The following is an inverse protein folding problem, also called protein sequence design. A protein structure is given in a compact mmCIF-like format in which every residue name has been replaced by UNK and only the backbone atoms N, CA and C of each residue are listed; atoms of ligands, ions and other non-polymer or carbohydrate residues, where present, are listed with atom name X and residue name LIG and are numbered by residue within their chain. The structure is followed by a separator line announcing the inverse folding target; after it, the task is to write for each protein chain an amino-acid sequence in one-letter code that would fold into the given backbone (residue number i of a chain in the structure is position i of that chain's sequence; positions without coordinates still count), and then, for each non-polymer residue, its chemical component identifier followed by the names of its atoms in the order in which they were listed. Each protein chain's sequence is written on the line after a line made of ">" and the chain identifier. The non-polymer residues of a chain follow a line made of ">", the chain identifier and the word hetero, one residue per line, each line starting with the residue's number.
data_IF_465984445365
#
_entry.id   IF_465984445365
#
_cell.length_a   1.000
_cell.length_b   1.000
_cell.length_c   1.000
_cell.angle_alpha   90.00
_cell.angle_beta   90.00
_cell.angle_gamma   90.00
#
_symmetry.space_group_name_H-M   'P 1'
#
loop_
_entity.id
_entity.type
_entity.pdbx_description
1 polymer ?
#
# COMPACT_ATOMS: atom_id res chain seq x y z
N UNK A 1 -9.52 7.10 -1.37
CA UNK A 1 -8.36 7.30 -2.07
C UNK A 1 -8.13 7.46 -3.79
N UNK A 2 -7.44 8.65 -3.62
CA UNK A 2 -7.21 8.59 -5.05
C UNK A 2 -7.06 7.71 -5.73
N UNK A 3 -7.32 7.82 -7.52
CA UNK A 3 -7.17 6.82 -8.56
C UNK A 3 -5.94 6.48 -8.60
N UNK A 4 -5.25 5.31 -8.49
CA UNK A 4 -3.70 4.74 -8.49
C UNK A 4 -3.20 4.21 -10.02
N UNK A 5 -2.16 4.82 -10.44
CA UNK A 5 -1.77 4.30 -11.55
C UNK A 5 -0.08 3.97 -12.00
N UNK A 6 -0.12 3.07 -12.59
CA UNK A 6 1.46 2.36 -13.00
C UNK A 6 1.93 3.07 -12.92
N UNK A 7 3.58 3.25 -12.70
CA UNK A 7 4.70 3.86 -12.78
C UNK A 7 4.92 5.77 -11.96
N UNK A 8 3.75 5.73 -11.45
CA UNK A 8 3.38 7.07 -10.45
C UNK A 8 3.71 6.89 -8.83
N UNK A 9 4.16 8.11 -8.45
CA UNK A 9 4.50 8.27 -7.10
C UNK A 9 3.12 8.60 -6.27
N UNK A 10 3.39 8.18 -5.14
CA UNK A 10 1.80 8.04 -4.43
C UNK A 10 2.74 9.07 -2.75
N UNK A 11 1.96 9.73 -2.18
CA UNK A 11 2.41 9.84 -0.80
C UNK A 11 0.70 8.87 0.11
N UNK A 12 1.34 8.26 1.15
CA UNK A 12 -0.14 7.68 1.02
C UNK A 12 0.27 7.49 3.03
N UNK A 13 -1.01 8.02 3.43
CA UNK A 13 -0.91 7.76 4.57
C UNK A 13 -2.54 7.74 5.37
N UNK A 14 -2.65 7.40 7.10
CA UNK A 14 -3.58 6.95 7.69
C UNK A 14 -3.15 7.57 8.99
N UNK A 15 -4.57 8.01 10.23
CA UNK A 15 -4.03 8.50 11.01
C UNK A 15 -5.20 7.59 11.80
N UNK A 16 -5.05 7.33 13.53
CA UNK A 16 -6.33 6.48 14.32
C UNK A 16 -7.03 7.87 14.66
N UNK A 17 -8.13 7.30 15.12
CA UNK A 17 -9.66 7.87 15.34
C UNK A 17 -9.03 8.17 16.50
N UNK A 18 -9.22 9.76 16.90
CA UNK A 18 -9.19 10.20 18.11
C UNK A 18 -7.77 10.08 18.98
N UNK A 19 -8.06 9.85 20.38
CA UNK A 19 -6.93 9.51 21.04
C UNK A 19 -5.32 8.16 20.74
N UNK A 20 -6.67 7.38 20.31
CA UNK A 20 -5.93 6.06 20.17
C UNK A 20 -4.48 5.90 18.85
N UNK A 21 -4.30 4.92 19.68
CA UNK A 21 -2.79 4.54 18.87
C UNK A 21 -2.72 3.45 17.86
N UNK A 22 -2.42 3.61 16.79
CA UNK A 22 -2.22 2.64 15.88
C UNK A 22 -1.31 1.56 16.30
N UNK A 23 0.09 2.07 16.81
CA UNK A 23 1.33 0.98 16.79
C UNK A 23 1.18 1.47 18.79
N UNK A 24 1.08 0.23 19.55
CA UNK A 24 1.34 0.31 20.84
C UNK A 24 3.07 -0.19 21.58
N UNK A 25 2.55 -1.39 21.08
CA UNK A 25 4.09 -2.26 21.17
C UNK A 25 4.80 -2.47 20.03
N UNK A 26 6.14 -3.64 20.47
CA UNK A 26 7.38 -3.26 19.39
C UNK A 26 6.02 -4.13 18.29
N UNK A 27 5.46 -5.09 18.33
CA UNK A 27 5.20 -6.37 18.15
C UNK A 27 3.70 -5.38 16.82
N UNK A 28 3.30 -4.31 17.19
CA UNK A 28 2.37 -3.86 16.49
C UNK A 28 2.66 -2.79 15.05
N UNK A 29 4.16 -2.42 15.13
CA UNK A 29 5.46 -1.77 14.00
C UNK A 29 5.95 -3.43 13.42
N UNK A 30 6.16 -4.44 13.97
CA UNK A 30 6.53 -6.18 13.12
C UNK A 30 5.61 -6.12 12.50
N UNK A 31 3.88 -6.31 12.62
CA UNK A 31 2.53 -6.99 11.97
C UNK A 31 2.50 -6.16 10.77
N UNK A 32 2.41 -4.64 11.35
CA UNK A 32 2.44 -3.98 10.07
C UNK A 32 3.54 -4.08 9.31
N UNK A 33 4.68 -4.19 9.37
CA UNK A 33 5.33 -4.41 8.12
C UNK A 33 5.21 -5.80 7.39
N UNK A 34 5.45 -6.54 8.19
CA UNK A 34 4.52 -8.04 7.44
C UNK A 34 3.51 -7.72 6.36
N UNK A 35 2.43 -7.12 7.16
CA UNK A 35 1.43 -7.39 6.02
C UNK A 35 1.45 -6.16 5.30
N UNK A 36 2.61 -4.98 5.21
CA UNK A 36 2.86 -4.20 4.17
C UNK A 36 3.29 -4.79 3.09
N UNK A 37 4.71 -5.85 3.81
CA UNK A 37 5.14 -6.27 2.52
C UNK A 37 4.25 -7.40 1.44
N UNK A 38 3.23 -7.61 1.94
CA UNK A 38 2.55 -8.98 2.33
C UNK A 38 1.44 -8.49 0.87
N UNK A 39 1.04 -7.15 1.19
CA UNK A 39 0.34 -6.95 0.29
C UNK A 39 0.64 -6.30 -0.75
N UNK A 40 1.63 -5.50 -0.53
CA UNK A 40 2.38 -4.42 -1.57
C UNK A 40 3.35 -4.58 -2.15
N UNK A 41 4.73 -4.94 -1.77
CA UNK A 41 5.74 -5.28 -2.19
C UNK A 41 5.55 -5.78 -4.03
N UNK A 42 4.48 -6.19 -4.50
CA UNK A 42 4.11 -6.83 -5.97
C UNK A 42 3.57 -5.96 -6.46
N UNK A 43 3.30 -4.87 -5.55
CA UNK A 43 2.58 -3.44 -7.07
C UNK A 43 3.26 -2.18 -7.13
N UNK A 44 4.36 -1.93 -5.07
CA UNK A 44 4.51 -1.00 -5.45
C UNK A 44 5.94 -0.62 -4.99
N UNK A 45 7.46 0.29 -4.97
CA UNK A 45 8.22 0.17 -4.41
C UNK A 45 8.00 1.08 -3.47
N UNK A 46 8.72 0.69 -2.46
CA UNK A 46 8.75 1.79 -1.02
C UNK A 46 9.40 3.02 -1.35
N UNK A 47 9.73 4.13 -1.37
CA UNK A 47 11.46 4.97 -1.23
C UNK A 47 11.62 5.76 0.02
N UNK A 48 10.17 5.96 1.29
CA UNK A 48 10.34 6.04 2.47
C UNK A 48 9.18 5.97 3.45
N UNK A 49 9.50 5.88 4.45
CA UNK A 49 8.38 5.37 5.28
C UNK A 49 8.11 6.35 7.06
N UNK A 50 7.49 6.50 7.42
CA UNK A 50 7.33 6.92 9.06
C UNK A 50 6.09 6.57 9.57
N UNK A 51 6.45 5.92 10.60
CA UNK A 51 5.64 4.97 11.58
C UNK A 51 5.61 5.58 12.81
N UNK A 52 4.38 6.59 13.50
CA UNK A 52 4.40 7.44 14.45
C UNK A 52 3.28 6.50 15.35
N UNK A 53 3.14 6.91 16.30
CA UNK A 53 2.36 5.88 17.02
C UNK A 53 0.81 5.70 16.96
N UNK A 54 0.34 7.06 16.52
CA UNK A 54 -1.22 8.02 15.97
C UNK A 54 -1.51 7.67 14.33
N UNK A 55 -0.02 7.38 13.66
CA UNK A 55 -0.12 7.59 12.15
C UNK A 55 0.97 7.27 11.11
N UNK A 56 0.95 6.79 10.12
CA UNK A 56 1.61 6.36 9.35
C UNK A 56 2.29 7.06 8.13
N UNK A 57 3.10 7.28 7.24
CA UNK A 57 3.12 7.78 6.04
C UNK A 57 4.05 6.74 5.08
N UNK A 58 3.85 7.04 3.98
CA UNK A 58 4.54 6.23 2.60
C UNK A 58 4.56 6.90 1.65
N UNK A 59 6.28 6.97 1.17
CA UNK A 59 6.14 7.70 -0.41
C UNK A 59 6.37 6.64 -0.95
N UNK A 60 5.76 5.78 -2.20
CA UNK A 60 5.48 4.74 -3.08
C UNK A 60 5.48 4.77 -4.26
N UNK A 61 6.32 4.58 -5.36
CA UNK A 61 5.74 4.15 -6.63
C UNK A 61 5.44 3.18 -6.94
N UNK A 62 4.35 3.01 -7.67
CA UNK A 62 3.20 1.89 -8.24
C UNK A 62 4.34 1.61 -9.53
N UNK A 63 4.49 0.11 -9.32
CA UNK A 63 5.50 -0.13 -10.12
C UNK A 63 4.69 -0.38 -11.87
N UNK A 64 5.60 -0.48 -12.94
CA UNK A 64 5.04 -0.30 -13.84
C UNK A 64 4.33 -1.78 -14.55
N UNK A 65 3.06 -1.63 -15.25
CA UNK A 65 2.11 -2.26 -15.97
C UNK A 65 2.86 -3.96 -15.73
N UNK A 66 4.12 -4.31 -16.58
CA UNK A 66 4.64 -5.20 -16.94
C UNK A 66 5.47 -5.94 -15.76
N UNK A 67 6.28 -5.34 -14.96
CA UNK A 67 6.40 -5.87 -13.83
C UNK A 67 5.55 -6.09 -12.76
N UNK A 68 4.16 -5.33 -12.46
CA UNK A 68 3.10 -5.87 -11.62
C UNK A 68 2.53 -7.41 -12.48
N UNK A 69 2.82 -7.54 -13.51
CA UNK A 69 2.08 -8.35 -14.22
C UNK A 69 2.46 -9.89 -14.44
N UNK A 70 4.28 -9.84 -14.32
CA UNK A 70 4.97 -10.81 -13.81
C UNK A 70 4.47 -11.37 -12.41
N UNK A 71 4.17 -10.91 -11.19
CA UNK A 71 3.55 -10.94 -10.18
C UNK A 71 2.77 -11.20 -10.12
N UNK A 72 1.56 -10.62 -10.62
CA UNK A 72 0.46 -11.14 -10.43
C UNK A 72 -0.34 -10.87 -11.79
N UNK A 73 -0.31 -12.38 -12.84
CA UNK A 73 -0.72 -12.03 -13.92
C UNK A 73 -1.81 -11.75 -14.20
N UNK A 74 -3.32 -12.10 -13.52
CA UNK A 74 -4.46 -11.18 -14.11
C UNK A 74 -4.75 -9.79 -14.35
N UNK A 75 -3.18 -9.04 -13.59
CA UNK A 75 -3.54 -7.54 -14.02
C UNK A 75 -2.75 -7.84 -15.28
N UNK A 76 -2.73 -7.94 -15.96
CA UNK A 76 -2.02 -8.16 -17.47
C UNK A 76 -3.30 -7.25 -18.61
N UNK A 77 -4.62 -7.97 -17.84
CA UNK A 77 -5.76 -7.42 -19.09
C UNK A 77 -6.52 -6.53 -18.41
N UNK A 78 -5.88 -6.06 -17.22
CA UNK A 78 -6.77 -5.16 -16.29
C UNK A 78 -6.17 -3.90 -17.20
N UNK A 79 -6.93 -2.38 -17.42
CA UNK A 79 -7.03 -0.91 -17.78
C UNK A 79 -7.56 0.15 -16.66
N UNK A 80 -7.29 0.91 -17.16
CA UNK A 80 -8.44 2.15 -16.69
C UNK A 80 -8.65 2.24 -15.16
N UNK A 81 -9.82 2.24 -14.71
CA UNK A 81 -10.78 2.43 -13.48
C UNK A 81 -10.39 0.65 -12.84
N UNK A 82 -10.57 -0.56 -14.24
CA UNK A 82 -10.31 -1.97 -13.48
C UNK A 82 -9.04 -2.07 -12.89
N UNK A 83 -7.78 -1.26 -13.50
CA UNK A 83 -6.30 -1.60 -13.19
C UNK A 83 -6.61 -0.37 -11.69
N UNK A 84 -6.93 0.43 -11.89
CA UNK A 84 -6.75 0.93 -10.46
C UNK A 84 -7.44 0.44 -9.12
N UNK A 85 -8.74 -0.01 -9.24
CA UNK A 85 -9.23 -0.67 -8.56
C UNK A 85 -8.76 -1.67 -8.16
N UNK A 86 -8.00 -2.33 -8.83
CA UNK A 86 -7.09 -3.71 -8.49
C UNK A 86 -5.87 -3.12 -7.52
N UNK A 87 -5.33 -2.23 -8.09
CA UNK A 87 -4.01 -1.73 -7.03
C UNK A 87 -4.82 -1.37 -5.91
N UNK A 88 -5.92 -0.20 -5.63
CA UNK A 88 -6.55 0.42 -4.29
C UNK A 88 -6.84 -1.05 -3.60
N UNK A 89 -7.65 -2.02 -4.08
CA UNK A 89 -7.76 -3.41 -3.44
C UNK A 89 -6.77 -3.66 -2.26
N UNK A 90 -5.00 -3.64 -3.34
CA UNK A 90 -4.01 -4.27 -2.34
C UNK A 90 -3.77 -3.46 -1.31
N UNK A 91 -4.09 -2.20 -1.45
CA UNK A 91 -3.76 -0.96 0.17
C UNK A 91 -5.23 -1.63 0.68
N UNK A 92 -6.22 -1.67 -0.17
CA UNK A 92 -7.31 -1.74 1.55
C UNK A 92 -6.90 -2.70 1.96
N UNK A 93 -6.86 -4.08 1.51
CA UNK A 93 -6.75 -5.45 2.33
C UNK A 93 -5.16 -5.08 3.24
N UNK A 94 -4.82 -4.34 3.08
CA UNK A 94 -3.18 -4.53 3.97
C UNK A 94 -3.92 -3.39 4.75
N UNK A 95 -4.69 -2.14 4.75
CA UNK A 95 -5.39 -1.37 5.80
C UNK A 95 -6.70 -2.51 6.65
N UNK A 96 -7.10 -3.21 5.82
CA UNK A 96 -7.84 -3.77 6.80
C UNK A 96 -7.70 -5.23 7.45
N UNK A 97 -6.08 -5.41 7.16
CA UNK A 97 -5.36 -6.94 7.49
C UNK A 97 -5.29 -7.13 9.18
#
# INVERSE_FOLDING_TARGET
>A
MDQLLPSTYYHIFNHANGDEDLFREPENYRYFSQQYHKHIDKIADTYAYCQMPNHFHLLVRIKAKDVITLHLPGFKNLAGVDASNFLSKQFSNFFNG
#
